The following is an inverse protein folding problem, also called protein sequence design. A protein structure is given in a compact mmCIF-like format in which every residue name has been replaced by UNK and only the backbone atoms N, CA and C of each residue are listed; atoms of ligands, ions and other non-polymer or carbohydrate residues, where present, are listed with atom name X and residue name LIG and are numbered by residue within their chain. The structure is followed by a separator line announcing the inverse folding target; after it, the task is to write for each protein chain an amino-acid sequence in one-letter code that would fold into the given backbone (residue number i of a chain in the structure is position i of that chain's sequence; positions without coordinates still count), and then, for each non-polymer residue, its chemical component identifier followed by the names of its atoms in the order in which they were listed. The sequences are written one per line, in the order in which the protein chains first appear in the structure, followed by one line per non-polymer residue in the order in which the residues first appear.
data_IF_098062853660
#
_entry.id   IF_098062853660
#
_cell.length_a   1.000
_cell.length_b   1.000
_cell.length_c   1.000
_cell.angle_alpha   90.00
_cell.angle_beta   90.00
_cell.angle_gamma   90.00
#
_symmetry.space_group_name_H-M   'P 1'
#
loop_
_entity.id
_entity.type
_entity.pdbx_description
1 polymer ?
#
# COMPACT_ATOMS: atom_id res chain seq x y z
N UNK A 1 -34.87 32.41 12.34
CA UNK A 1 -33.95 33.93 12.93
C UNK A 1 -32.76 34.22 11.59
N UNK A 2 -33.36 35.58 11.81
CA UNK A 2 -32.29 36.04 10.24
C UNK A 2 -31.43 36.39 9.91
N UNK A 3 -30.54 35.51 9.25
CA UNK A 3 -29.04 35.37 8.50
C UNK A 3 -28.25 37.15 7.99
N UNK A 4 -29.02 38.31 8.64
CA UNK A 4 -28.37 39.75 8.55
C UNK A 4 -28.13 40.64 9.40
N UNK A 5 -27.95 40.16 10.65
CA UNK A 5 -27.42 41.24 11.67
C UNK A 5 -25.97 41.07 12.26
N UNK A 6 -25.56 40.18 11.85
CA UNK A 6 -24.06 39.58 12.73
C UNK A 6 -22.78 41.35 11.76
N UNK A 7 -22.32 42.05 12.96
CA UNK A 7 -21.69 42.59 12.27
C UNK A 7 -19.98 42.17 11.86
N UNK A 8 -19.40 42.03 10.80
CA UNK A 8 -18.32 41.76 10.71
C UNK A 8 -17.28 41.62 11.90
N UNK A 9 -16.73 42.16 12.63
CA UNK A 9 -16.14 42.04 13.47
C UNK A 9 -16.48 41.43 14.46
N UNK A 10 -17.78 40.96 14.86
CA UNK A 10 -18.29 40.27 15.84
C UNK A 10 -18.24 38.80 15.64
N UNK A 11 -18.21 38.48 14.30
CA UNK A 11 -17.82 37.26 13.72
C UNK A 11 -16.56 36.24 13.93
N UNK A 12 -15.49 37.19 13.53
CA UNK A 12 -14.22 37.02 13.94
C UNK A 12 -13.84 36.83 15.63
N UNK A 13 -14.65 37.41 16.39
CA UNK A 13 -14.46 37.52 17.65
C UNK A 13 -15.57 36.67 18.54
N UNK A 14 -16.46 35.97 17.08
CA UNK A 14 -16.71 34.77 18.00
C UNK A 14 -15.68 33.78 17.54
N UNK A 15 -15.71 33.23 16.90
CA UNK A 15 -14.48 32.55 16.28
C UNK A 15 -13.37 32.29 17.12
N UNK A 16 -12.85 33.32 17.56
CA UNK A 16 -11.72 33.51 18.21
C UNK A 16 -11.98 32.93 19.44
N UNK A 17 -13.10 33.16 20.07
CA UNK A 17 -13.70 32.90 21.31
C UNK A 17 -14.02 31.60 21.07
N UNK A 18 -14.57 31.09 20.46
CA UNK A 18 -14.68 29.48 20.22
C UNK A 18 -13.31 28.39 20.01
N UNK A 19 -12.81 29.25 19.90
CA UNK A 19 -10.79 28.89 19.31
C UNK A 19 -10.29 28.82 20.75
N UNK A 20 -10.56 29.50 21.51
CA UNK A 20 -9.94 29.97 22.77
C UNK A 20 -10.57 28.98 23.67
N UNK A 21 -11.73 28.61 23.81
CA UNK A 21 -12.83 27.62 24.80
C UNK A 21 -12.44 26.31 23.67
N UNK A 22 -11.66 25.49 23.25
CA UNK A 22 -10.75 24.75 22.50
C UNK A 22 -12.13 23.93 21.75
N UNK A 23 -13.21 25.01 21.43
CA UNK A 23 -14.36 24.25 20.16
C UNK A 23 -14.12 24.89 18.95
N UNK A 24 -13.31 23.47 18.26
CA UNK A 24 -12.31 24.24 17.21
C UNK A 24 -13.25 24.06 15.93
N UNK A 25 -14.66 23.11 16.44
CA UNK A 25 -15.86 22.62 15.62
C UNK A 25 -16.56 23.74 15.13
N UNK A 26 -17.00 24.57 16.11
CA UNK A 26 -17.74 25.90 15.92
C UNK A 26 -16.68 27.10 15.35
N UNK A 27 -15.48 27.58 16.03
CA UNK A 27 -14.70 28.21 15.69
C UNK A 27 -14.41 28.04 14.01
N UNK A 28 -14.38 26.61 13.35
CA UNK A 28 -14.24 26.43 12.18
C UNK A 28 -15.44 26.91 11.20
N UNK A 29 -17.01 27.10 11.79
CA UNK A 29 -18.14 27.16 11.02
C UNK A 29 -18.14 28.95 11.39
N UNK A 30 -17.67 29.46 12.30
CA UNK A 30 -17.57 31.09 12.23
C UNK A 30 -16.94 31.63 11.68
N UNK A 31 -15.34 30.89 11.53
CA UNK A 31 -14.76 31.73 10.18
C UNK A 31 -15.23 31.19 9.08
N UNK A 32 -15.81 30.61 8.63
CA UNK A 32 -16.36 29.86 7.36
C UNK A 32 -17.40 30.94 6.97
N UNK A 33 -18.53 31.52 8.59
CA UNK A 33 -19.34 32.23 8.04
C UNK A 33 -18.64 33.77 7.54
N UNK A 34 -17.84 34.08 8.48
CA UNK A 34 -16.71 35.03 8.26
C UNK A 34 -16.16 35.46 6.91
N UNK A 35 -15.73 34.11 6.26
CA UNK A 35 -14.93 34.49 5.03
C UNK A 35 -15.99 35.00 4.12
N UNK A 36 -17.55 34.07 4.51
CA UNK A 36 -18.48 34.47 3.41
C UNK A 36 -18.69 36.38 3.13
N UNK A 37 -18.55 36.61 4.53
CA UNK A 37 -19.31 37.69 4.83
C UNK A 37 -18.34 39.27 4.83
N UNK A 38 -16.88 39.04 5.29
CA UNK A 38 -16.12 40.10 4.81
C UNK A 38 -15.06 39.77 3.98
N UNK A 39 -14.81 40.82 3.72
CA UNK A 39 -13.53 41.33 2.16
C UNK A 39 -12.58 41.83 2.52
N UNK A 40 -11.44 41.96 1.30
CA UNK A 40 -10.23 42.63 1.97
C UNK A 40 -9.18 41.94 3.05
N UNK A 41 -8.37 42.95 3.65
CA UNK A 41 -6.93 42.30 4.58
C UNK A 41 -7.54 41.16 5.88
N UNK A 42 -8.51 41.43 6.30
CA UNK A 42 -9.08 40.23 7.17
C UNK A 42 -9.66 38.91 6.41
N UNK A 43 -9.43 38.62 5.05
CA UNK A 43 -9.91 37.53 4.79
C UNK A 43 -8.36 36.76 4.99
N UNK A 44 -6.91 37.16 4.68
CA UNK A 44 -5.80 36.54 5.47
C UNK A 44 -5.85 35.97 6.82
N UNK A 45 -6.34 36.92 7.65
CA UNK A 45 -6.63 35.96 9.37
C UNK A 45 -7.69 35.52 9.06
N UNK A 46 -8.73 35.40 8.49
CA UNK A 46 -9.84 34.52 8.89
C UNK A 46 -9.08 33.37 7.95
N UNK A 47 -8.69 32.53 6.75
CA UNK A 47 -8.24 31.35 6.26
C UNK A 47 -7.20 31.00 7.15
N UNK A 48 -6.06 31.81 7.43
CA UNK A 48 -5.23 31.83 8.25
C UNK A 48 -6.01 30.79 9.77
N UNK A 49 -6.53 31.70 10.48
CA UNK A 49 -6.89 31.17 11.68
C UNK A 49 -7.93 30.10 11.25
N UNK A 50 -8.62 29.94 10.94
CA UNK A 50 -9.41 29.07 9.95
C UNK A 50 -8.42 27.47 9.95
N UNK A 51 -7.47 27.53 9.02
CA UNK A 51 -6.61 26.41 9.16
C UNK A 51 -5.77 26.00 9.92
N UNK A 52 -6.10 27.10 11.32
CA UNK A 52 -5.01 26.97 13.00
C UNK A 52 -5.80 25.71 13.48
N UNK A 53 -7.62 26.18 13.38
CA UNK A 53 -9.00 25.23 13.69
C UNK A 53 -8.80 24.10 12.72
N UNK A 54 -8.36 23.91 11.70
CA UNK A 54 -8.75 23.07 11.27
C UNK A 54 -7.25 21.75 11.29
N UNK A 55 -6.16 22.82 11.44
CA UNK A 55 -4.89 21.91 11.97
C UNK A 55 -5.19 21.24 13.70
N UNK A 56 -6.22 21.96 14.38
CA UNK A 56 -6.31 21.38 15.84
C UNK A 56 -7.18 20.09 15.47
N UNK A 57 -8.23 19.92 14.53
CA UNK A 57 -9.49 18.72 14.52
C UNK A 57 -8.12 18.01 13.28
N UNK A 58 -7.26 17.59 13.31
CA UNK A 58 -6.74 16.98 12.07
C UNK A 58 -7.36 16.97 10.66
N UNK A 59 -7.44 17.82 10.08
CA UNK A 59 -8.30 18.12 8.96
C UNK A 59 -7.07 18.42 7.76
N UNK A 60 -5.84 18.09 8.03
CA UNK A 60 -4.50 18.64 7.14
C UNK A 60 -5.04 18.91 5.58
N UNK A 61 -5.69 18.08 4.97
CA UNK A 61 -5.77 18.65 3.77
C UNK A 61 -6.49 20.20 3.30
N UNK A 62 -7.49 20.21 4.28
CA UNK A 62 -8.38 21.40 4.14
C UNK A 62 -7.68 22.60 4.97
N UNK A 63 -6.74 22.71 5.85
CA UNK A 63 -5.73 23.49 6.71
C UNK A 63 -4.86 23.82 5.42
N UNK A 64 -4.30 22.62 4.64
CA UNK A 64 -3.18 23.60 3.93
C UNK A 64 -3.60 24.42 2.45
N UNK A 65 -5.00 24.12 2.19
CA UNK A 65 -6.03 25.29 1.07
C UNK A 65 -6.24 25.83 1.82
N UNK A 66 -6.16 26.40 3.12
CA UNK A 66 -6.68 27.62 3.59
C UNK A 66 -5.43 27.94 3.64
N UNK A 67 -4.40 27.78 4.64
CA UNK A 67 -2.93 28.43 4.36
C UNK A 67 -2.71 28.75 3.34
N UNK A 68 -2.77 28.05 2.06
CA UNK A 68 -2.24 28.49 0.78
C UNK A 68 -2.97 29.16 0.12
N UNK A 69 -4.69 29.77 0.42
CA UNK A 69 -5.47 30.74 0.01
C UNK A 69 -4.60 32.07 0.81
N UNK A 70 -4.39 31.75 2.51
CA UNK A 70 -3.63 33.00 2.91
C UNK A 70 -2.59 33.82 2.32
N UNK A 71 -1.60 32.84 2.63
CA UNK A 71 -0.08 32.96 1.22
C UNK A 71 -0.68 33.59 0.20
N UNK A 72 -1.46 33.04 -0.72
CA UNK A 72 -1.94 33.70 -2.01
C UNK A 72 -2.48 35.43 -2.10
N UNK A 73 -3.32 35.26 -0.81
CA UNK A 73 -4.03 37.00 -0.75
C UNK A 73 -2.28 37.62 -0.05
N UNK A 74 -1.26 37.47 1.07
CA UNK A 74 -0.54 37.94 1.89
C UNK A 74 0.82 37.13 1.55
N UNK A 75 1.71 37.32 0.66
CA UNK A 75 2.66 35.96 0.74
C UNK A 75 3.94 36.29 2.16
N UNK A 76 3.46 37.97 2.61
CA UNK A 76 4.15 37.68 3.75
C UNK A 76 3.94 37.46 5.28
N UNK A 77 2.83 37.22 5.08
CA UNK A 77 2.27 36.77 6.04
C UNK A 77 2.97 35.34 7.04
N UNK A 78 3.72 35.50 7.77
CA UNK A 78 4.37 34.76 7.90
C UNK A 78 3.57 33.14 8.64
N UNK A 79 2.43 33.34 9.54
CA UNK A 79 1.41 32.59 10.59
C UNK A 79 1.01 31.80 9.05
N UNK A 80 0.71 32.17 7.91
CA UNK A 80 0.02 31.26 6.90
C UNK A 80 0.92 30.16 6.55
N UNK A 81 2.49 30.86 6.03
CA UNK A 81 3.55 29.83 5.85
C UNK A 81 3.70 28.78 6.82
N UNK A 82 3.62 29.15 7.97
CA UNK A 82 3.67 28.03 9.20
C UNK A 82 2.51 26.89 9.23
N UNK A 83 1.40 27.41 9.07
CA UNK A 83 0.41 26.85 9.35
C UNK A 83 0.09 25.60 7.88
N UNK A 84 0.37 25.93 7.05
CA UNK A 84 1.05 25.35 5.83
C UNK A 84 2.14 24.54 5.68
N UNK A 85 3.06 24.43 5.84
CA UNK A 85 4.45 23.97 6.50
C UNK A 85 3.60 22.89 7.28
N UNK A 86 3.16 22.50 8.63
CA UNK A 86 2.44 21.60 9.10
C UNK A 86 1.68 21.45 8.64
N UNK A 87 0.43 21.36 7.76
CA UNK A 87 -0.47 20.90 7.04
C UNK A 87 0.30 19.65 6.46
N UNK A 88 1.48 20.22 5.77
CA UNK A 88 2.37 19.41 4.07
C UNK A 88 2.88 18.13 5.57
N UNK A 89 3.31 18.76 5.94
CA UNK A 89 4.05 17.64 7.09
C UNK A 89 3.25 16.52 7.64
N UNK A 90 2.12 16.75 7.94
CA UNK A 90 1.63 15.73 8.71
C UNK A 90 0.77 15.14 7.25
N UNK A 91 0.86 15.33 6.06
CA UNK A 91 -0.08 15.13 4.78
C UNK A 91 1.29 13.94 4.32
N UNK A 92 2.63 14.22 4.53
CA UNK A 92 4.05 13.27 4.22
C UNK A 92 4.12 13.92 2.97
N UNK A 93 3.89 15.22 2.57
CA UNK A 93 4.25 16.14 1.91
C UNK A 93 6.02 17.06 2.15
N UNK A 94 7.05 16.21 2.32
CA UNK A 94 8.17 17.05 3.43
C UNK A 94 8.63 17.69 2.23
N UNK A 95 8.57 17.78 0.85
CA UNK A 95 9.58 18.63 0.36
C UNK A 95 8.51 19.87 0.12
N UNK A 96 7.31 19.92 0.27
CA UNK A 96 6.27 21.30 0.67
C UNK A 96 6.69 21.84 1.81
N UNK A 97 6.58 21.01 2.74
CA UNK A 97 6.52 21.44 3.94
C UNK A 97 7.87 22.32 4.01
N UNK A 98 8.80 21.83 3.77
CA UNK A 98 10.74 22.82 3.69
C UNK A 98 9.83 23.70 3.19
N UNK A 99 9.53 23.62 1.79
CA UNK A 99 9.67 24.93 1.35
C UNK A 99 8.64 26.16 2.44
N UNK A 100 7.76 25.71 2.52
CA UNK A 100 6.52 26.83 3.27
C UNK A 100 7.23 27.39 4.46
N UNK A 101 8.06 26.49 4.87
CA UNK A 101 8.78 26.59 6.93
C UNK A 101 10.02 27.31 6.18
N UNK A 102 10.79 27.74 4.97
CA UNK A 102 11.60 27.94 4.55
C UNK A 102 11.02 29.85 4.32
N UNK A 103 10.44 29.73 3.79
CA UNK A 103 9.36 31.05 3.58
C UNK A 103 8.91 31.68 4.72
N UNK A 104 8.33 30.92 5.75
CA UNK A 104 7.98 31.17 7.31
C UNK A 104 8.86 32.07 7.78
N UNK A 105 10.73 31.18 8.12
CA UNK A 105 11.67 31.84 8.64
C UNK A 105 12.35 33.23 7.79
N UNK A 106 11.92 32.99 6.67
CA UNK A 106 12.86 34.39 5.62
C UNK A 106 11.38 35.66 6.10
N UNK A 107 10.43 35.22 6.42
CA UNK A 107 9.31 36.57 6.57
C UNK A 107 9.13 37.12 8.33
N UNK A 108 10.21 35.98 8.89
CA UNK A 108 10.48 36.50 10.28
C UNK A 108 9.88 35.71 11.38
N UNK A 109 9.66 34.78 11.40
CA UNK A 109 9.30 34.10 12.45
C UNK A 109 10.35 33.64 13.00
N UNK A 110 10.10 33.67 14.34
CA UNK A 110 10.91 32.88 15.62
C UNK A 110 11.10 31.64 16.01
N UNK A 111 11.94 31.20 16.62
CA UNK A 111 12.64 29.90 16.61
C UNK A 111 11.88 28.39 16.90
N UNK A 112 10.48 28.42 16.66
CA UNK A 112 9.29 27.33 16.26
C UNK A 112 10.00 26.16 15.11
N UNK A 113 10.42 27.04 13.78
CA UNK A 113 10.18 26.53 12.67
C UNK A 113 11.24 25.89 11.94
N UNK A 114 13.00 26.37 13.11
CA UNK A 114 14.14 25.46 12.83
C UNK A 114 13.88 23.94 13.13
N UNK A 115 12.93 23.47 13.60
CA UNK A 115 12.95 22.00 14.29
C UNK A 115 11.66 21.58 13.43
N UNK A 116 10.89 21.95 12.56
CA UNK A 116 10.11 21.17 11.71
C UNK A 116 11.27 21.44 10.35
N UNK A 117 11.90 22.50 10.15
CA UNK A 117 13.17 22.50 8.88
C UNK A 117 13.53 21.19 8.77
N UNK A 118 14.50 21.20 10.02
CA UNK A 118 15.11 19.58 10.45
C UNK A 118 14.48 18.35 10.13
N UNK A 119 13.30 18.42 10.92
CA UNK A 119 12.22 16.71 11.07
C UNK A 119 11.77 16.93 9.02
N UNK A 120 11.49 18.35 8.61
CA UNK A 120 11.16 18.03 7.40
C UNK A 120 12.57 17.41 6.15
N UNK A 121 13.87 17.95 6.41
CA UNK A 121 14.89 17.47 6.15
C UNK A 121 15.03 15.87 6.60
N UNK A 122 15.10 15.54 7.54
CA UNK A 122 15.23 14.13 8.35
C UNK A 122 14.35 13.03 7.50
N UNK A 123 12.90 13.54 7.03
CA UNK A 123 11.64 12.90 7.01
C UNK A 123 12.64 12.66 5.31
N UNK A 124 13.09 13.73 4.15
CA UNK A 124 13.44 13.78 2.90
C UNK A 124 14.38 12.87 2.60
N UNK A 125 15.87 13.10 3.64
CA UNK A 125 16.77 12.27 3.46
C UNK A 125 16.01 10.70 3.65
N UNK A 126 15.57 10.31 4.88
CA UNK A 126 14.81 8.92 5.31
C UNK A 126 14.23 8.37 4.32
N UNK A 127 13.01 9.05 3.29
CA UNK A 127 12.86 8.67 2.14
C UNK A 127 13.63 7.99 0.54
N UNK A 128 14.29 9.04 0.47
CA UNK A 128 15.71 9.19 -0.63
C UNK A 128 16.57 7.60 0.09
N UNK A 129 16.79 7.48 1.04
CA UNK A 129 17.49 6.34 1.47
C UNK A 129 16.75 5.21 1.19
N UNK A 130 15.58 5.23 1.15
CA UNK A 130 15.42 4.06 1.38
C UNK A 130 15.62 3.07 0.39
N UNK A 131 16.76 1.95 0.46
CA UNK A 131 17.72 1.42 -0.56
C UNK A 131 16.77 0.53 -0.92
N UNK A 132 16.95 0.92 -2.93
CA UNK A 132 16.55 -0.01 -3.87
C UNK A 132 17.28 -1.15 -4.06
N UNK A 133 16.59 -2.08 -3.17
CA UNK A 133 16.73 -3.57 -3.43
C UNK A 133 16.28 -3.67 -4.59
N UNK A 134 17.72 -4.32 -5.75
CA UNK A 134 17.65 -4.60 -6.35
C UNK A 134 17.71 -6.05 -6.43
N UNK A 135 16.52 -6.71 -7.27
CA UNK A 135 16.24 -8.64 -7.22
C UNK A 135 16.77 -8.86 -9.07
N UNK A 136 18.00 -9.88 -8.80
CA UNK A 136 17.56 -10.13 -10.49
C UNK A 136 17.68 -11.77 -10.01
N UNK A 137 16.35 -11.84 -11.30
CA UNK A 137 16.16 -13.80 -11.49
C UNK A 137 16.93 -13.81 -12.94
N UNK A 138 17.18 -15.24 -13.20
CA UNK A 138 16.76 -15.84 -14.67
C UNK A 138 16.76 -16.81 -14.62
N UNK A 139 15.85 -16.81 -16.08
CA UNK A 139 15.30 -18.11 -16.76
C UNK A 139 16.11 -18.31 -18.49
N UNK A 140 15.85 -19.52 -18.44
CA UNK A 140 16.55 -20.21 -20.25
C UNK A 140 15.38 -20.72 -20.87
N UNK A 141 15.33 -20.64 -22.21
CA UNK A 141 14.79 -20.79 -23.15
C UNK A 141 15.73 -22.26 -23.89
N UNK A 142 15.74 -22.59 -24.75
CA UNK A 142 16.43 -23.47 -25.57
C UNK A 142 17.74 -22.97 -26.04
N UNK A 143 17.25 -21.89 -26.68
CA UNK A 143 18.24 -20.89 -27.52
C UNK A 143 18.87 -19.64 -27.13
N UNK A 144 18.16 -19.34 -25.59
CA UNK A 144 18.40 -17.65 -25.07
C UNK A 144 18.61 -18.15 -23.74
N UNK A 145 19.12 -17.52 -22.71
CA UNK A 145 19.49 -17.19 -21.90
C UNK A 145 18.62 -15.78 -21.13
N UNK A 146 17.72 -15.26 -20.68
CA UNK A 146 17.22 -14.04 -20.00
C UNK A 146 17.55 -13.89 -18.64
N UNK A 147 17.97 -12.80 -18.58
CA UNK A 147 18.07 -12.18 -16.90
C UNK A 147 17.20 -11.07 -16.96
N UNK A 148 16.63 -11.07 -15.67
CA UNK A 148 15.91 -10.36 -15.94
C UNK A 148 15.88 -9.49 -14.09
N UNK A 149 16.28 -7.77 -14.49
CA UNK A 149 17.02 -7.38 -13.17
C UNK A 149 15.76 -6.65 -12.99
N UNK A 150 15.21 -6.48 -11.80
CA UNK A 150 14.32 -5.39 -11.15
C UNK A 150 14.91 -4.21 -10.26
N UNK A 151 14.50 -3.38 -11.15
CA UNK A 151 15.07 -1.65 -10.89
C UNK A 151 14.46 -1.02 -11.07
N UNK A 152 14.09 -0.17 -10.42
CA UNK A 152 12.31 0.63 -11.54
C UNK A 152 13.03 2.49 -11.58
N UNK A 153 12.06 2.95 -12.32
CA UNK A 153 12.48 4.19 -12.74
C UNK A 153 13.96 4.46 -13.54
N UNK A 154 14.92 3.31 -13.81
CA UNK A 154 15.90 3.28 -14.67
C UNK A 154 15.64 4.60 -15.96
N UNK A 155 17.10 5.15 -16.22
CA UNK A 155 16.88 5.95 -17.56
C UNK A 155 17.59 5.25 -18.61
N UNK A 156 17.06 5.13 -19.65
CA UNK A 156 17.56 4.49 -20.29
C UNK A 156 18.54 4.45 -20.66
N UNK A 157 18.79 5.93 -21.07
CA UNK A 157 20.36 6.74 -21.50
C UNK A 157 21.31 6.40 -20.61
N UNK A 158 21.21 6.01 -19.41
CA UNK A 158 22.61 5.53 -18.33
C UNK A 158 22.38 4.39 -17.81
N UNK A 159 22.24 3.34 -18.80
CA UNK A 159 22.41 1.85 -18.60
C UNK A 159 23.27 1.10 -19.71
N UNK A 160 24.47 0.80 -19.79
CA UNK A 160 25.09 -0.07 -20.56
C UNK A 160 25.49 -1.34 -19.89
N UNK A 161 25.41 -2.07 -21.06
CA UNK A 161 25.61 -3.62 -20.83
C UNK A 161 26.34 -3.96 -22.13
N UNK A 162 27.25 -4.27 -21.44
CA UNK A 162 28.63 -4.65 -22.32
C UNK A 162 28.40 -6.56 -22.33
N UNK A 163 28.34 -7.03 -23.50
CA UNK A 163 28.04 -8.69 -23.52
C UNK A 163 29.58 -8.59 -24.50
N UNK A 164 30.58 -10.10 -23.36
CA UNK A 164 31.80 -10.69 -23.64
C UNK A 164 31.20 -12.07 -23.64
N UNK A 165 32.05 -12.84 -24.25
CA UNK A 165 31.99 -14.50 -25.09
C UNK A 165 31.37 -14.99 -23.62
N UNK A 166 32.24 -15.18 -22.35
CA UNK A 166 31.90 -15.74 -21.34
C UNK A 166 31.04 -14.70 -20.28
N UNK A 167 31.17 -13.27 -20.30
CA UNK A 167 31.16 -12.64 -18.99
C UNK A 167 30.13 -11.23 -19.42
N UNK A 168 29.41 -10.81 -18.79
CA UNK A 168 27.92 -9.83 -18.76
C UNK A 168 28.55 -9.09 -18.04
N UNK A 169 28.45 -7.70 -18.53
CA UNK A 169 28.69 -6.53 -17.37
C UNK A 169 27.46 -5.81 -17.60
N UNK A 170 26.40 -5.46 -16.77
CA UNK A 170 25.87 -4.15 -16.86
C UNK A 170 25.95 -3.17 -15.65
N UNK A 171 26.15 -1.88 -16.38
CA UNK A 171 26.21 -1.16 -15.42
C UNK A 171 24.67 -0.06 -15.51
N UNK A 172 24.41 0.58 -14.99
CA UNK A 172 23.29 1.47 -14.20
C UNK A 172 23.35 2.61 -13.44
N UNK A 173 22.98 3.35 -13.82
CA UNK A 173 22.77 4.64 -12.68
C UNK A 173 21.29 4.60 -11.90
N UNK A 174 20.87 4.66 -10.94
CA UNK A 174 19.89 4.74 -9.99
C UNK A 174 19.14 5.86 -10.30
N UNK A 175 18.21 6.35 -9.57
CA UNK A 175 17.14 7.16 -9.62
C UNK A 175 18.12 8.16 -8.42
N UNK A 176 18.51 7.46 -7.58
CA UNK A 176 19.29 7.94 -6.26
C UNK A 176 20.86 8.64 -6.44
N UNK A 177 21.20 8.47 -7.65
CA UNK A 177 22.31 9.16 -8.16
C UNK A 177 23.83 7.52 -8.14
N UNK A 178 23.52 6.50 -7.54
CA UNK A 178 24.19 5.50 -7.01
C UNK A 178 24.62 4.83 -8.24
N UNK A 179 25.47 4.64 -8.60
CA UNK A 179 26.21 3.93 -9.97
C UNK A 179 26.04 1.99 -9.10
N UNK A 180 25.10 1.05 -9.72
CA UNK A 180 24.56 -0.14 -10.16
C UNK A 180 25.33 -1.21 -11.43
N UNK A 181 26.63 -1.89 -10.32
CA UNK A 181 27.26 -2.93 -11.61
C UNK A 181 26.60 -4.61 -10.64
N UNK A 182 26.35 -4.71 -12.47
CA UNK A 182 26.17 -6.60 -12.08
C UNK A 182 27.23 -7.11 -13.20
N UNK A 183 27.85 -7.83 -12.59
CA UNK A 183 29.18 -8.47 -13.30
C UNK A 183 28.81 -9.86 -12.89
N UNK A 184 28.35 -10.64 -13.82
CA UNK A 184 28.27 -11.95 -14.76
C UNK A 184 28.85 -12.79 -15.02
N UNK A 185 29.59 -14.11 -14.54
CA UNK A 185 30.57 -14.81 -15.51
C UNK A 185 29.52 -15.94 -15.28
N UNK A 186 29.47 -16.19 -16.87
CA UNK A 186 28.69 -17.51 -17.71
C UNK A 186 28.93 -18.39 -17.33
N UNK A 187 28.32 -19.54 -17.35
CA UNK A 187 28.63 -20.82 -17.11
C UNK A 187 29.17 -21.53 -18.70
N UNK A 188 28.83 -20.78 -19.27
CA UNK A 188 29.19 -21.29 -21.02
C UNK A 188 28.93 -20.02 -22.04
N UNK A 189 29.60 -19.87 -22.87
CA UNK A 189 29.44 -19.14 -23.93
C UNK A 189 28.58 -18.77 -24.56
N UNK A 190 28.38 -17.21 -24.86
CA UNK A 190 27.21 -16.81 -25.72
C UNK A 190 27.47 -15.94 -26.92
N UNK A 191 27.09 -15.68 -27.73
CA UNK A 191 27.26 -15.33 -29.11
C UNK A 191 26.57 -13.33 -29.09
N UNK A 192 28.12 -12.92 -28.80
CA UNK A 192 27.72 -11.32 -28.10
C UNK A 192 27.16 -10.78 -29.25
N UNK A 193 26.98 -11.05 -30.32
CA UNK A 193 26.62 -10.40 -31.55
C UNK A 193 24.92 -10.70 -31.58
N UNK A 194 24.12 -11.74 -31.19
CA UNK A 194 23.03 -12.18 -30.98
C UNK A 194 21.91 -11.94 -29.77
N UNK A 195 22.54 -11.13 -29.16
CA UNK A 195 22.68 -10.72 -27.66
C UNK A 195 21.88 -9.57 -27.07
N UNK A 196 20.91 -9.11 -26.91
CA UNK A 196 20.05 -8.03 -26.65
C UNK A 196 19.55 -7.66 -25.63
N UNK A 197 19.46 -6.06 -25.39
CA UNK A 197 18.32 -5.84 -23.81
C UNK A 197 17.63 -5.08 -24.01
N UNK A 198 16.77 -5.00 -23.16
CA UNK A 198 15.42 -4.06 -23.45
C UNK A 198 14.89 -3.42 -22.16
N UNK A 199 15.52 -2.06 -22.02
CA UNK A 199 15.05 -1.45 -20.56
C UNK A 199 13.45 -1.06 -20.45
N UNK A 200 13.28 -1.42 -19.45
CA UNK A 200 11.73 -1.36 -19.38
C UNK A 200 11.58 -0.16 -17.76
N UNK A 201 10.48 0.41 -17.43
CA UNK A 201 10.08 1.28 -16.10
C UNK A 201 10.23 0.22 -14.93
N UNK A 202 10.01 -0.46 -15.29
CA UNK A 202 10.61 -1.88 -13.80
C UNK A 202 11.18 -2.47 -13.82
N UNK A 203 11.81 -2.71 -14.84
CA UNK A 203 12.89 -3.72 -14.92
C UNK A 203 13.85 -3.68 -16.40
N UNK A 204 15.08 -4.26 -15.91
CA UNK A 204 15.97 -4.51 -17.48
C UNK A 204 16.27 -6.12 -17.93
N UNK A 205 15.41 -6.23 -19.08
CA UNK A 205 15.43 -7.81 -19.24
C UNK A 205 16.99 -7.95 -20.30
N UNK A 206 17.85 -8.54 -20.16
CA UNK A 206 18.79 -9.01 -20.61
C UNK A 206 18.25 -10.71 -21.38
N UNK A 207 19.01 -10.82 -22.92
CA UNK A 207 18.74 -11.75 -23.58
C UNK A 207 19.80 -12.41 -24.28
N UNK A 208 20.84 -12.92 -23.85
CA UNK A 208 22.17 -13.76 -24.07
C UNK A 208 21.35 -15.10 -25.12
N UNK A 209 22.25 -14.81 -26.27
CA UNK A 209 22.50 -16.06 -27.13
C UNK A 209 22.89 -17.01 -26.91
N UNK A 210 23.18 -18.39 -26.61
CA UNK A 210 23.65 -19.90 -26.08
C UNK A 210 24.87 -19.98 -27.70
N UNK A 211 25.60 -20.26 -27.28
CA UNK A 211 26.56 -20.98 -28.55
C UNK A 211 25.54 -22.56 -28.32
N UNK A 212 26.07 -22.70 -27.39
CA UNK A 212 25.57 -24.47 -27.45
C UNK A 212 24.02 -24.56 -27.08
N UNK A 213 23.73 -25.76 -27.73
CA UNK A 213 22.42 -26.12 -27.12
C UNK A 213 22.23 -26.51 -26.12
N UNK A 214 22.91 -26.56 -25.44
CA UNK A 214 22.76 -26.92 -24.06
C UNK A 214 22.45 -26.24 -23.09
N UNK A 215 20.99 -27.08 -21.96
CA UNK A 215 20.94 -26.37 -21.14
C UNK A 215 21.63 -26.00 -19.65
N UNK A 216 21.59 -24.92 -19.14
CA UNK A 216 22.26 -24.79 -17.85
C UNK A 216 21.95 -25.06 -16.84
N UNK A 217 22.46 -25.40 -15.84
CA UNK A 217 22.53 -25.81 -14.79
C UNK A 217 22.63 -24.40 -13.57
N UNK A 218 23.26 -23.67 -13.58
CA UNK A 218 23.87 -22.47 -13.50
C UNK A 218 24.14 -21.66 -14.19
N UNK A 219 23.02 -20.15 -13.70
CA UNK A 219 23.70 -19.19 -14.56
C UNK A 219 25.60 -18.88 -14.60
N UNK A 220 25.69 -19.17 -13.34
CA UNK A 220 27.38 -18.76 -12.51
C UNK A 220 28.15 -19.84 -12.81
N UNK A 221 29.29 -20.13 -13.58
CA UNK A 221 30.14 -20.84 -13.72
C UNK A 221 31.48 -20.36 -12.43
N UNK A 222 31.63 -21.44 -11.53
CA UNK A 222 32.52 -21.58 -10.37
C UNK A 222 33.97 -21.03 -11.37
N UNK A 223 34.49 -19.65 -11.35
CA UNK A 223 35.85 -19.03 -11.40
C UNK A 223 36.86 -19.65 -10.11
N UNK A 224 36.88 -20.68 -9.94
CA UNK A 224 38.11 -21.18 -8.52
C UNK A 224 39.34 -20.30 -8.63
N UNK A 225 38.78 -18.83 -7.46
CA UNK A 225 40.02 -18.58 -6.73
C UNK A 225 40.33 -18.87 -5.08
N UNK A 226 40.13 -20.19 -4.69
CA UNK A 226 40.85 -20.36 -4.30
C UNK A 226 41.34 -21.72 -3.90
N UNK A 227 42.45 -22.55 -4.69
CA UNK A 227 42.42 -23.86 -4.49
C UNK A 227 43.43 -24.31 -3.25
N UNK A 228 42.69 -24.94 -2.17
CA UNK A 228 42.82 -26.49 -1.65
C UNK A 228 43.20 -27.09 -1.98
N UNK A 229 44.41 -28.00 -2.31
CA UNK A 229 44.29 -29.28 -3.14
C UNK A 229 44.16 -29.94 -2.17
N UNK A 230 43.30 -31.44 -1.93
CA UNK A 230 43.53 -32.43 -1.24
C UNK A 230 43.66 -33.31 -1.75
N UNK A 231 44.37 -34.54 -1.72
CA UNK A 231 45.53 -35.70 -1.91
C UNK A 231 44.41 -36.64 -2.34
N UNK A 232 45.03 -37.50 -3.67
CA UNK A 232 44.60 -38.35 -4.55
C UNK A 232 44.43 -39.74 -3.42
N UNK A 233 43.48 -40.50 -3.35
CA UNK A 233 43.04 -41.95 -2.84
C UNK A 233 42.05 -42.41 -3.50
N UNK A 234 42.56 -43.36 -3.50
CA UNK A 234 41.36 -44.76 -4.69
C UNK A 234 40.57 -45.08 -4.10
N UNK A 235 39.44 -45.37 -4.37
CA UNK A 235 38.54 -46.25 -3.83
C UNK A 235 37.17 -46.88 -5.32
N UNK A 236 37.44 -47.90 -5.60
CA UNK A 236 35.81 -48.37 -6.84
C UNK A 236 34.75 -48.77 -6.28
N UNK A 237 34.07 -49.35 -7.05
CA UNK A 237 32.23 -49.02 -7.65
C UNK A 237 31.63 -49.51 -6.20
N UNK A 238 31.19 -48.79 -6.35
CA UNK A 238 29.43 -49.91 -4.94
C UNK A 238 28.23 -49.15 -5.84
N UNK A 239 27.31 -50.48 -5.87
CA UNK A 239 26.19 -49.83 -6.27
C UNK A 239 25.33 -49.92 -5.15
N UNK A 240 24.83 -48.65 -4.57
CA UNK A 240 23.21 -47.98 -4.29
C UNK A 240 23.48 -46.60 -4.40
N UNK A 241 22.32 -46.41 -4.58
CA UNK A 241 21.91 -44.64 -4.72
C UNK A 241 22.43 -44.31 -3.82
N UNK A 242 22.60 -43.08 -3.60
CA UNK A 242 23.10 -42.09 -2.03
C UNK A 242 21.77 -41.71 -0.93
N UNK A 243 22.43 -42.12 -0.18
CA UNK A 243 20.70 -41.39 0.82
C UNK A 243 21.90 -40.74 1.75
N UNK A 244 20.98 -39.44 1.42
CA UNK A 244 21.72 -37.75 1.29
C UNK A 244 21.62 -37.65 3.15
N UNK A 245 22.24 -37.13 3.79
CA UNK A 245 22.32 -36.53 5.35
C UNK A 245 21.80 -35.35 5.45
N UNK A 246 20.35 -35.22 5.92
CA UNK A 246 19.79 -34.68 5.88
C UNK A 246 20.48 -33.38 7.43
N UNK A 247 20.58 -32.30 6.98
CA UNK A 247 21.29 -31.43 8.05
C UNK A 247 19.93 -30.52 8.32
N UNK A 248 18.82 -30.77 8.57
CA UNK A 248 18.38 -29.81 9.75
C UNK A 248 17.65 -30.62 11.08
N UNK A 249 18.34 -30.31 12.45
CA UNK A 249 17.90 -30.52 13.52
C UNK A 249 16.64 -29.97 14.41
N UNK A 250 15.69 -29.05 12.98
CA UNK A 250 14.81 -28.53 13.71
C UNK A 250 13.61 -28.81 12.31
N UNK A 251 12.62 -30.12 12.59
CA UNK A 251 11.41 -29.48 11.05
C UNK A 251 10.63 -28.89 12.13
N UNK A 252 10.58 -27.65 11.64
CA UNK A 252 9.31 -26.88 11.62
C UNK A 252 7.86 -27.59 11.39
N UNK A 253 7.22 -28.04 12.02
CA UNK A 253 6.18 -28.62 11.08
C UNK A 253 4.85 -27.80 10.97
N UNK A 254 5.31 -27.70 9.61
CA UNK A 254 4.02 -27.17 8.95
C UNK A 254 2.78 -27.45 8.92
N UNK A 255 2.32 -28.99 8.89
CA UNK A 255 1.01 -29.36 9.04
C UNK A 255 0.69 -29.16 10.68
N UNK A 256 1.48 -28.93 11.70
CA UNK A 256 0.92 -27.98 13.10
C UNK A 256 0.31 -27.15 13.08
N UNK A 257 1.32 -26.38 12.35
CA UNK A 257 0.64 -24.58 12.28
C UNK A 257 -0.06 -25.07 11.11
N UNK A 258 -0.76 -25.65 10.31
CA UNK A 258 -1.81 -25.68 9.46
C UNK A 258 -2.82 -26.15 10.11
N UNK A 259 -2.64 -27.16 11.30
CA UNK A 259 -3.71 -27.93 12.44
C UNK A 259 -3.73 -26.69 13.35
N UNK A 260 -3.30 -25.89 13.60
CA UNK A 260 -3.42 -24.74 14.60
C UNK A 260 -4.26 -23.75 14.00
N UNK A 261 -3.60 -23.35 13.10
CA UNK A 261 -4.34 -22.12 12.23
C UNK A 261 -5.69 -22.54 11.72
N UNK A 262 -6.20 -23.72 11.17
CA UNK A 262 -7.50 -24.01 11.13
C UNK A 262 -8.15 -24.53 11.97
N UNK A 263 -7.83 -24.80 13.26
CA UNK A 263 -8.46 -25.06 14.13
C UNK A 263 -8.72 -23.79 15.13
N UNK A 264 -7.71 -22.65 15.06
CA UNK A 264 -8.12 -21.30 15.21
C UNK A 264 -9.30 -20.38 14.08
N UNK A 265 -9.46 -20.95 12.85
CA UNK A 265 -10.10 -20.45 11.96
C UNK A 265 -12.14 -21.26 12.66
N UNK A 266 -11.55 -22.51 13.26
CA UNK A 266 -12.75 -23.08 13.40
C UNK A 266 -13.19 -22.03 15.52
N UNK A 267 -12.41 -22.37 15.70
CA UNK A 267 -12.76 -21.99 16.67
C UNK A 267 -12.48 -19.92 17.34
N UNK A 268 -12.45 -19.59 15.81
CA UNK A 268 -13.22 -18.23 15.82
C UNK A 268 -14.62 -18.12 14.97
N UNK A 269 -15.81 -18.87 15.76
CA UNK A 269 -17.10 -18.78 15.51
C UNK A 269 -17.21 -17.02 14.71
N UNK A 270 -17.85 -17.20 13.45
CA UNK A 270 -18.22 -15.90 13.60
C UNK A 270 -19.93 -16.12 14.07
N UNK A 271 -20.01 -15.65 15.15
CA UNK A 271 -21.45 -15.23 15.69
C UNK A 271 -21.89 -14.21 14.98
N UNK A 272 -23.21 -14.50 14.36
CA UNK A 272 -23.79 -13.86 13.46
C UNK A 272 -24.73 -14.44 12.33
N UNK A 273 -25.34 -13.42 11.87
CA UNK A 273 -26.49 -14.20 10.81
C UNK A 273 -25.19 -14.43 9.50
N UNK A 274 -23.86 -13.16 9.59
CA UNK A 274 -23.26 -13.72 8.17
C UNK A 274 -22.44 -15.19 8.29
N UNK A 275 -22.16 -16.26 9.25
CA UNK A 275 -22.28 -17.53 9.23
C UNK A 275 -23.36 -18.50 8.84
N UNK A 276 -24.36 -18.05 8.84
CA UNK A 276 -25.48 -19.21 8.81
C UNK A 276 -25.87 -18.37 7.43
N UNK A 277 -25.84 -17.19 6.62
CA UNK A 277 -26.05 -17.01 5.26
C UNK A 277 -24.65 -17.58 4.67
N UNK A 278 -23.73 -18.02 4.96
CA UNK A 278 -22.77 -18.76 4.07
C UNK A 278 -23.18 -20.15 4.17
N UNK A 279 -23.31 -20.51 5.73
CA UNK A 279 -23.74 -22.12 5.79
C UNK A 279 -24.81 -22.17 4.88
N UNK A 280 -26.16 -21.29 4.42
CA UNK A 280 -27.28 -21.73 3.69
C UNK A 280 -26.43 -21.97 2.31
N UNK A 281 -25.46 -20.85 1.64
CA UNK A 281 -25.19 -20.55 0.34
C UNK A 281 -24.29 -21.92 -0.10
N UNK A 282 -23.73 -22.77 1.23
CA UNK A 282 -22.85 -24.27 0.87
C UNK A 282 -23.87 -24.86 0.62
N UNK A 283 -24.89 -24.95 1.38
CA UNK A 283 -25.51 -25.60 1.50
C UNK A 283 -26.85 -26.04 -0.34
N UNK A 284 -26.89 -24.51 -0.38
CA UNK A 284 -27.54 -24.72 -2.09
C UNK A 284 -26.99 -24.78 -3.04
N UNK A 285 -25.34 -24.86 -2.88
CA UNK A 285 -24.11 -25.15 -3.95
C UNK A 285 -24.35 -26.25 -3.94
N UNK A 286 -24.11 -27.30 -2.99
CA UNK A 286 -23.83 -28.20 -2.74
C UNK A 286 -25.11 -29.77 -2.62
N UNK A 287 -26.50 -28.73 -2.62
CA UNK A 287 -27.32 -30.09 -2.47
C UNK A 287 -28.35 -30.12 -3.65
N UNK A 288 -28.54 -31.57 -3.87
CA UNK A 288 -29.42 -31.91 -4.89
C UNK A 288 -30.75 -30.87 -5.30
N UNK A 289 -31.04 -31.24 -6.22
CA UNK A 289 -31.79 -29.91 -6.84
C UNK A 289 -33.49 -30.04 -6.04
N UNK A 290 -33.78 -30.78 -5.28
CA UNK A 290 -34.95 -31.22 -4.21
C UNK A 290 -34.52 -30.15 -3.01
N UNK A 291 -33.93 -30.16 -2.52
CA UNK A 291 -33.52 -29.69 -1.08
C UNK A 291 -33.42 -28.06 -1.88
N UNK A 292 -32.67 -27.48 -3.14
CA UNK A 292 -32.93 -26.13 -3.69
C UNK A 292 -34.63 -25.70 -3.62
N UNK A 293 -35.33 -26.41 -4.12
CA UNK A 293 -36.77 -26.34 -4.03
C UNK A 293 -37.28 -25.99 -2.87
N UNK A 294 -36.83 -26.85 -1.93
CA UNK A 294 -37.21 -26.86 -0.70
C UNK A 294 -37.21 -25.27 -0.04
N UNK A 295 -35.72 -25.12 -0.19
CA UNK A 295 -35.28 -23.90 0.07
C UNK A 295 -35.99 -22.47 -0.83
N UNK A 296 -36.32 -22.63 -1.54
CA UNK A 296 -36.81 -21.35 -2.57
C UNK A 296 -37.97 -21.25 -2.09
N UNK A 297 -38.72 -22.77 -1.86
CA UNK A 297 -40.76 -22.46 -1.63
C UNK A 297 -40.37 -22.35 0.12
N UNK A 298 -39.83 -22.16 0.59
CA UNK A 298 -39.91 -22.09 1.69
C UNK A 298 -38.87 -20.42 2.29
N UNK A 299 -38.40 -20.14 1.61
CA UNK A 299 -37.67 -18.73 1.49
C UNK A 299 -38.96 -17.63 1.38
N UNK A 300 -39.85 -18.13 0.01
CA UNK A 300 -40.77 -17.45 -0.66
C UNK A 300 -41.84 -17.28 0.09
N UNK A 301 -42.51 -18.58 1.12
CA UNK A 301 -43.24 -18.29 1.54
C UNK A 301 -43.68 -17.59 3.10
N UNK A 302 -42.14 -17.81 3.70
CA UNK A 302 -41.85 -17.03 5.23
C UNK A 302 -41.23 -15.98 4.75
N UNK A 303 -41.35 -15.16 3.40
CA UNK A 303 -41.04 -13.70 3.45
C UNK A 303 -39.49 -13.46 3.55
N UNK A 304 -38.82 -14.81 3.78
CA UNK A 304 -37.02 -14.78 3.68
C UNK A 304 -37.03 -14.92 5.34
N UNK A 305 -37.41 -14.94 6.25
CA UNK A 305 -36.96 -15.33 7.72
C UNK A 305 -36.88 -16.72 7.83
N UNK A 306 -37.43 -17.76 7.47
CA UNK A 306 -37.01 -19.46 7.56
C UNK A 306 -37.02 -20.07 6.40
N UNK A 307 -35.84 -20.87 6.51
CA UNK A 307 -35.32 -21.62 5.29
C UNK A 307 -35.13 -22.87 6.06
N UNK A 308 -36.15 -24.03 4.83
CA UNK A 308 -36.19 -25.71 5.07
C UNK A 308 -35.63 -26.31 4.26
N UNK A 309 -34.91 -27.17 4.29
CA UNK A 309 -34.10 -28.45 3.00
C UNK A 309 -35.12 -29.21 2.95
N UNK A 310 -35.69 -29.41 3.95
CA UNK A 310 -36.61 -30.91 3.43
C UNK A 310 -37.94 -30.64 2.43
N UNK A 311 -38.15 -31.11 1.48
CA UNK A 311 -39.02 -30.77 0.62
C UNK A 311 -40.56 -31.69 0.74
N UNK A 312 -39.92 -32.92 1.46
CA UNK A 312 -41.28 -33.59 1.73
C UNK A 312 -42.18 -32.70 3.11
N UNK A 313 -41.87 -31.67 3.69
CA UNK A 313 -42.43 -31.00 4.73
C UNK A 313 -43.28 -29.91 4.25
N UNK A 314 -42.04 -28.64 3.57
CA UNK A 314 -42.26 -27.65 2.58
C UNK A 314 -43.24 -27.81 1.77
N UNK A 315 -44.03 -29.00 0.76
CA UNK A 315 -44.45 -29.31 -0.01
C UNK A 315 -45.99 -29.76 0.62
N UNK A 316 -46.16 -30.16 1.60
CA UNK A 316 -47.46 -30.22 2.59
C UNK A 316 -47.96 -29.38 3.61
N UNK A 317 -47.46 -28.43 3.96
CA UNK A 317 -47.73 -26.87 5.34
C UNK A 317 -46.73 -25.89 4.59
N UNK A 318 -47.66 -24.99 4.89
CA UNK A 318 -47.25 -23.67 4.36
C UNK A 318 -46.28 -23.19 5.56
N UNK A 319 -45.08 -22.45 5.15
CA UNK A 319 -44.10 -22.30 6.05
C UNK A 319 -44.09 -20.63 6.82
N UNK A 320 -44.55 -20.77 8.02
CA UNK A 320 -45.15 -19.44 8.60
C UNK A 320 -43.66 -18.37 8.99
N UNK A 321 -44.58 -17.39 8.64
CA UNK A 321 -42.87 -16.36 8.91
C UNK A 321 -43.20 -16.54 10.80
N UNK A 322 -41.88 -16.40 11.06
CA UNK A 322 -41.34 -16.82 12.26
C UNK A 322 -40.41 -15.11 12.62
N UNK A 323 -40.37 -13.69 12.22
CA UNK A 323 -39.37 -13.09 12.66
C UNK A 323 -38.57 -13.08 13.98
N UNK A 324 -37.11 -12.63 13.53
CA UNK A 324 -36.02 -12.65 14.80
C UNK A 324 -36.57 -11.68 16.22
N UNK A 325 -36.23 -12.42 17.40
CA UNK A 325 -36.54 -12.22 18.41
C UNK A 325 -36.10 -10.51 18.81
N UNK A 326 -37.51 -10.22 18.84
CA UNK A 326 -37.57 -8.46 19.22
C UNK A 326 -38.46 -7.45 17.73
N UNK A 327 -38.74 -8.35 17.06
CA UNK A 327 -38.95 -7.59 15.32
C UNK A 327 -40.57 -8.34 15.15
N UNK A 328 -41.67 -7.36 15.43
CA UNK A 328 -43.05 -7.99 14.90
C UNK A 328 -43.58 -7.83 13.47
N UNK A 329 -43.18 -8.62 12.77
CA UNK A 329 -44.02 -8.70 11.32
C UNK A 329 -44.77 -7.59 11.05
N UNK A 330 -44.85 -6.80 10.11
CA UNK A 330 -46.53 -5.74 10.24
C UNK A 330 -46.82 -5.99 8.59
N UNK A 331 -48.12 -6.98 8.29
CA UNK A 331 -48.35 -6.76 7.00
C UNK A 331 -48.81 -5.64 6.13
N UNK A 332 -48.79 -5.21 5.08
CA UNK A 332 -48.61 -3.98 4.07
C UNK A 332 -50.09 -4.46 3.64
N UNK A 333 -51.18 -4.26 4.34
CA UNK A 333 -52.48 -4.55 3.93
C UNK A 333 -53.49 -4.45 5.30
N UNK A 334 -53.20 -2.93 5.88
CA UNK A 334 -54.24 -2.86 7.13
C UNK A 334 -53.69 -1.43 6.27
N UNK A 335 -55.52 -0.72 6.11
CA UNK A 335 -55.78 0.60 5.53
C UNK A 335 -55.89 1.13 6.88
#
# INVERSE_FOLDING_TARGET
MSSSDYNPHDLLSKANSAFVDEDYTEAVKWYTEGIKTLSGSALVDLYANRAHALLKLERYAEAKSDAQKATELNPTEFKAHYRKGVSCFHLQQYEEALEAFQECQKNGADGGVSQWITWSEEKISKLKKIPIVIKHDWYQTESHVCVTVLAKNLNPAAVTIDFTASTMMMKAKLPDETDYELNLNLTYPIVPDQSSFTVMKTKVEIKMKKCDGIRWSSLEGQSSANVKQIPVAAASPSEQPPVYPSSSAKKKNWDKIESEIKKEEEEEKPEGEAALNHLFQKIYGEGSDEIRRAMNKSFQESGGTVLSTNWNEVAKEKVTVKPPDGVEFKKWDEK
#
